data_IF_622761582206
#
_entry.id   IF_622761582206
#
_cell.length_a   1.000
_cell.length_b   1.000
_cell.length_c   1.000
_cell.angle_alpha   90.00
_cell.angle_beta   90.00
_cell.angle_gamma   90.00
#
_symmetry.space_group_name_H-M   'P 1'
#
loop_
_entity.id
_entity.type
_entity.pdbx_description
1 polymer ?
#
# COMPACT_ATOMS: atom_id res chain seq x y z
N UNK A 1 21.52 26.88 19.57
CA UNK A 1 20.23 26.07 20.53
C UNK A 1 19.06 26.48 20.23
N UNK A 2 18.35 27.93 19.71
CA UNK A 2 17.17 27.88 19.03
C UNK A 2 16.59 27.58 18.03
N UNK A 3 17.91 27.14 17.12
CA UNK A 3 18.13 26.58 15.54
C UNK A 3 18.03 25.37 15.46
N UNK A 4 18.50 24.49 16.19
CA UNK A 4 18.79 23.66 16.52
C UNK A 4 17.17 22.34 16.26
N UNK A 5 16.50 23.33 17.69
CA UNK A 5 14.97 22.73 17.82
C UNK A 5 14.00 22.92 16.32
N UNK A 6 14.52 24.11 15.64
CA UNK A 6 13.20 24.49 14.43
C UNK A 6 14.54 23.35 13.35
N UNK A 7 15.14 22.98 13.60
CA UNK A 7 16.04 21.77 12.41
C UNK A 7 14.96 20.46 12.66
N UNK A 8 14.73 20.08 13.86
CA UNK A 8 14.60 18.99 15.02
C UNK A 8 13.10 18.89 14.15
N UNK A 9 11.99 19.95 14.32
CA UNK A 9 10.81 20.28 14.57
C UNK A 9 10.58 19.66 12.44
N UNK A 10 11.15 20.22 12.03
CA UNK A 10 11.04 20.15 10.40
C UNK A 10 11.22 18.90 9.91
N UNK A 11 12.52 18.16 10.57
CA UNK A 11 12.93 17.12 10.02
C UNK A 11 11.34 15.91 10.71
N UNK A 12 11.35 16.19 11.74
CA UNK A 12 9.84 15.35 11.88
C UNK A 12 9.00 15.71 11.52
N UNK A 13 8.17 16.77 11.12
CA UNK A 13 7.21 16.94 10.25
C UNK A 13 7.37 16.35 8.39
N UNK A 14 8.98 16.35 8.09
CA UNK A 14 8.65 16.01 6.77
C UNK A 14 8.63 14.41 6.92
N UNK A 15 9.18 14.01 8.04
CA UNK A 15 9.01 12.22 8.19
C UNK A 15 7.50 11.98 8.03
N UNK A 16 6.91 12.50 8.87
CA UNK A 16 6.02 11.97 8.81
C UNK A 16 4.69 12.29 7.55
N UNK A 17 4.72 12.84 6.77
CA UNK A 17 4.16 13.22 5.34
C UNK A 17 4.83 12.18 4.39
N UNK A 18 6.28 11.36 4.64
CA UNK A 18 5.95 10.38 4.19
C UNK A 18 5.75 9.12 4.62
N UNK A 19 5.56 8.72 5.87
CA UNK A 19 5.03 7.42 6.00
C UNK A 19 4.29 6.62 5.18
N UNK A 20 5.10 5.51 3.99
CA UNK A 20 4.41 4.91 3.64
C UNK A 20 3.58 4.31 4.52
N UNK A 21 1.93 3.82 3.70
CA UNK A 21 0.92 3.18 4.56
C UNK A 21 1.50 2.23 4.50
N UNK A 22 1.47 0.78 5.85
CA UNK A 22 1.26 -0.09 6.47
C UNK A 22 0.75 -1.33 5.01
N UNK A 23 1.26 -2.47 4.28
CA UNK A 23 0.84 -2.86 3.65
C UNK A 23 -0.92 -3.68 3.83
N UNK A 24 -0.79 -3.81 5.34
CA UNK A 24 -2.44 -4.56 5.88
C UNK A 24 -3.04 -3.08 6.18
N UNK A 25 -2.41 -2.20 6.52
CA UNK A 25 -3.41 -0.77 6.42
C UNK A 25 -4.13 -0.29 4.84
N UNK A 26 -2.99 -0.61 3.72
CA UNK A 26 -3.39 -0.51 2.48
C UNK A 26 -4.49 -1.61 2.01
N UNK A 27 -4.44 -2.93 2.62
CA UNK A 27 -5.35 -3.73 2.27
C UNK A 27 -6.51 -3.36 3.08
N UNK A 28 -6.70 -3.50 4.50
CA UNK A 28 -8.17 -2.92 5.07
C UNK A 28 -8.59 -2.06 4.73
N UNK A 29 -8.19 -0.56 4.45
CA UNK A 29 -8.55 0.20 4.19
C UNK A 29 -9.10 0.82 2.66
N UNK A 30 -8.34 -0.14 1.75
CA UNK A 30 -8.66 -0.22 0.21
C UNK A 30 -10.19 -1.02 -0.39
N UNK A 31 -10.11 -0.19 -1.29
CA UNK A 31 -11.24 -1.08 -2.04
C UNK A 31 -10.73 -2.61 -3.02
N UNK A 32 -10.90 -3.38 -2.97
CA UNK A 32 -10.66 -4.97 -3.10
C UNK A 32 -11.35 -5.07 -4.42
N UNK A 33 -10.57 -4.84 -5.75
CA UNK A 33 -11.43 -5.09 -6.96
C UNK A 33 -10.95 -6.43 -7.53
N UNK A 34 -10.00 -7.02 -7.12
CA UNK A 34 -9.95 -8.61 -7.63
C UNK A 34 -9.20 -9.34 -6.70
N UNK A 35 -9.64 -10.49 -6.71
CA UNK A 35 -8.91 -11.22 -5.36
C UNK A 35 -9.05 -13.06 -5.79
N UNK A 36 -7.76 -13.74 -5.63
CA UNK A 36 -7.53 -14.70 -6.21
C UNK A 36 -6.53 -15.77 -5.43
N UNK A 37 -7.25 -16.61 -5.34
CA UNK A 37 -6.16 -17.39 -3.71
C UNK A 37 -5.34 -19.14 -4.93
N UNK A 38 -4.24 -18.69 -4.76
CA UNK A 38 -3.69 -19.74 -5.64
C UNK A 38 -3.89 -21.43 -5.36
N UNK A 39 -4.57 -22.20 -6.19
CA UNK A 39 -5.50 -23.76 -5.32
C UNK A 39 -4.10 -24.55 -5.42
N UNK A 40 -3.02 -24.23 -6.38
CA UNK A 40 -1.66 -25.06 -6.93
C UNK A 40 -0.85 -24.93 -5.94
N UNK A 41 -0.83 -23.93 -5.05
CA UNK A 41 0.52 -23.30 -4.14
C UNK A 41 0.61 -24.32 -2.52
N UNK A 42 1.86 -24.54 -2.32
CA UNK A 42 2.48 -25.38 -1.01
C UNK A 42 1.81 -23.94 -0.03
N UNK A 43 1.79 -22.81 -0.12
CA UNK A 43 1.32 -21.84 0.69
C UNK A 43 0.08 -21.16 -0.42
N UNK A 44 -1.09 -21.38 0.78
CA UNK A 44 -2.47 -20.69 0.34
C UNK A 44 -2.29 -19.54 0.36
N UNK A 45 -1.96 -18.87 -0.80
CA UNK A 45 -1.20 -17.45 -0.62
C UNK A 45 -2.67 -16.48 -1.61
N UNK A 46 -3.12 -15.50 -0.94
CA UNK A 46 -4.39 -14.95 -1.89
C UNK A 46 -3.76 -13.91 -2.36
N UNK A 47 -3.90 -13.31 -3.59
CA UNK A 47 -3.60 -12.21 -4.56
C UNK A 47 -4.67 -11.37 -4.42
N UNK A 48 -4.74 -9.71 -4.06
CA UNK A 48 -5.89 -8.97 -4.45
C UNK A 48 -5.30 -8.08 -4.95
N UNK A 49 -5.90 -7.23 -5.69
CA UNK A 49 -5.76 -6.03 -6.54
C UNK A 49 -6.47 -4.82 -5.54
N UNK A 50 -6.15 -3.86 -4.71
CA UNK A 50 -6.35 -2.97 -4.19
C UNK A 50 -6.30 -1.82 -4.56
N UNK A 51 -7.56 -0.78 -4.66
CA UNK A 51 -7.37 0.80 -4.90
C UNK A 51 -7.81 0.97 -3.77
N UNK A 52 -6.82 1.79 -3.48
CA UNK A 52 -6.61 2.89 -2.09
C UNK A 52 -5.61 4.13 -2.65
N UNK A 53 -6.28 5.19 -2.14
CA UNK A 53 -5.85 6.81 -2.55
C UNK A 53 -5.34 7.53 -3.61
N UNK A 54 -6.37 6.67 -5.02
CA UNK A 54 -6.19 6.75 -6.11
C UNK A 54 -5.39 6.00 -6.75
N UNK A 55 -4.53 4.80 -6.09
CA UNK A 55 -3.57 3.96 -6.17
C UNK A 55 -3.76 3.02 -6.50
N UNK A 56 -3.47 1.48 -7.30
CA UNK A 56 -3.84 0.46 -7.42
C UNK A 56 -2.55 -0.27 -6.85
N UNK A 57 -2.57 -1.09 -6.15
CA UNK A 57 -1.85 -1.92 -5.09
C UNK A 57 -1.88 -3.62 -5.63
N UNK A 58 -0.95 -4.24 -5.57
CA UNK A 58 -1.20 -5.66 -5.97
C UNK A 58 -0.51 -6.64 -4.24
N UNK A 59 -1.34 -6.91 -3.55
CA UNK A 59 -1.20 -7.34 -2.60
C UNK A 59 -1.51 -8.42 -2.32
N UNK A 60 -0.52 -9.38 -1.76
CA UNK A 60 -0.12 -11.01 -1.20
C UNK A 60 -0.19 -11.34 -0.04
N UNK A 61 -0.85 -11.91 0.46
CA UNK A 61 -1.69 -12.38 1.87
C UNK A 61 -1.20 -14.07 1.72
N UNK A 62 -0.10 -14.30 2.47
CA UNK A 62 0.68 -15.50 2.86
C UNK A 62 0.11 -15.53 4.53
N UNK A 63 0.27 -16.88 4.81
CA UNK A 63 0.09 -16.91 6.10
C UNK A 63 0.73 -16.40 7.37
N UNK A 64 1.47 -15.80 6.90
CA UNK A 64 2.61 -14.86 8.24
C UNK A 64 2.62 -13.26 7.84
N UNK A 65 2.27 -12.93 6.75
CA UNK A 65 2.53 -11.17 6.23
C UNK A 65 1.46 -10.89 4.89
N UNK A 66 1.53 -9.49 5.35
CA UNK A 66 0.48 -9.29 4.03
C UNK A 66 1.87 -8.54 3.54
N UNK A 67 1.99 -8.37 1.81
CA UNK A 67 2.34 -7.28 1.38
C UNK A 67 1.70 -6.68 -0.19
N UNK A 68 1.85 -5.37 -0.01
CA UNK A 68 1.43 -4.60 -0.99
C UNK A 68 2.16 -3.99 -1.90
N UNK A 69 2.17 -4.20 -3.70
CA UNK A 69 3.54 -3.35 -3.78
C UNK A 69 2.31 -2.95 -4.87
N UNK A 70 2.75 -1.06 -5.20
CA UNK A 70 2.28 -0.10 -6.33
C UNK A 70 2.84 -0.23 -7.40
N UNK A 71 1.59 -1.10 -8.33
CA UNK A 71 1.22 -1.35 -9.82
C UNK A 71 1.69 -0.35 -10.21
N UNK A 72 2.80 0.28 -11.23
CA UNK A 72 3.10 1.63 -11.66
C UNK A 72 2.58 1.56 -13.11
N UNK A 73 2.50 -0.01 -13.52
CA UNK A 73 1.87 0.21 -14.96
C UNK A 73 0.46 0.20 -15.57
N UNK A 74 -0.39 0.39 -13.85
CA UNK A 74 -2.18 -0.02 -13.93
C UNK A 74 -2.47 1.95 -13.42
N UNK A 75 -2.15 2.82 -14.36
CA UNK A 75 -2.86 4.22 -14.39
C UNK A 75 -4.18 3.68 -14.96
N UNK A 76 -5.16 3.48 -14.24
CA UNK A 76 -6.46 3.40 -14.62
C UNK A 76 -7.22 4.81 -15.55
N UNK A 77 -7.25 4.53 -16.27
CA UNK A 77 -7.77 5.53 -17.51
C UNK A 77 -9.06 6.22 -16.70
N UNK A 78 -9.32 7.23 -15.88
CA UNK A 78 -10.81 7.48 -15.77
C UNK A 78 -12.28 8.28 -16.57
N UNK A 79 -11.56 8.34 -18.18
CA UNK A 79 -12.72 8.53 -19.30
C UNK A 79 -13.66 7.46 -19.29
N UNK A 80 -13.08 6.47 -18.53
CA UNK A 80 -14.21 5.58 -18.60
C UNK A 80 -15.20 4.90 -17.42
N UNK A 81 -15.18 5.91 -16.19
CA UNK A 81 -15.91 5.61 -15.37
C UNK A 81 -16.74 6.93 -15.35
#
# INVERSE_FOLDING_TARGET
MKYILIILITFIFACNVYAEDSSAHILGNGKVIYSYTDPAGTSKDTYHIVYYKKDIYKCVVTYKRVLCNFMQDFTVDRSTM
#
